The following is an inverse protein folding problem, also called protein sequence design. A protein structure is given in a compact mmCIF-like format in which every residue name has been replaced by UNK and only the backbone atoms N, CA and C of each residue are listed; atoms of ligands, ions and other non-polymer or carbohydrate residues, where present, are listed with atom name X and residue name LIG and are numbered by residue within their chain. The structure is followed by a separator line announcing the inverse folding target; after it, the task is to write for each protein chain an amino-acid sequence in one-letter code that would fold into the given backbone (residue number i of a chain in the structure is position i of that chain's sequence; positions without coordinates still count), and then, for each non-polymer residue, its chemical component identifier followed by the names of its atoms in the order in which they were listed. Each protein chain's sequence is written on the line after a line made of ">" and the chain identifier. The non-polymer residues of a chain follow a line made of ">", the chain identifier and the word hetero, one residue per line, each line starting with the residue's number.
data_IF_267065930939
#
_entry.id   IF_267065930939
#
_cell.length_a   1.000
_cell.length_b   1.000
_cell.length_c   1.000
_cell.angle_alpha   90.00
_cell.angle_beta   90.00
_cell.angle_gamma   90.00
#
_symmetry.space_group_name_H-M   'P 1'
#
loop_
_entity.id
_entity.type
_entity.pdbx_description
1 polymer ?
#
# COMPACT_ATOMS: atom_id res chain seq x y z
N UNK A 1 -14.94 36.71 15.62
CA UNK A 1 -14.06 35.79 16.54
C UNK A 1 -14.89 34.44 16.84
N UNK A 2 -16.40 34.11 16.74
CA UNK A 2 -17.15 33.60 16.91
C UNK A 2 -17.24 32.65 15.56
N UNK A 3 -17.52 33.42 14.16
CA UNK A 3 -17.37 32.87 13.13
C UNK A 3 -16.21 31.99 12.65
N UNK A 4 -14.86 32.54 12.89
CA UNK A 4 -13.09 32.12 12.80
C UNK A 4 -13.29 30.35 13.45
N UNK A 5 -13.81 29.83 14.32
CA UNK A 5 -14.11 29.09 15.03
C UNK A 5 -14.80 27.79 14.76
N UNK A 6 -16.26 28.19 14.16
CA UNK A 6 -16.98 27.73 13.24
C UNK A 6 -16.21 27.24 11.60
N UNK A 7 -15.13 27.99 10.79
CA UNK A 7 -14.53 27.52 9.84
C UNK A 7 -13.70 26.53 9.88
N UNK A 8 -12.47 26.45 11.36
CA UNK A 8 -11.70 25.36 11.66
C UNK A 8 -12.57 24.07 11.91
N UNK A 9 -13.63 24.10 12.20
CA UNK A 9 -14.34 22.84 12.45
C UNK A 9 -14.89 22.22 11.64
N UNK A 10 -15.27 22.96 10.18
CA UNK A 10 -15.39 22.56 8.90
C UNK A 10 -14.50 21.76 7.90
N UNK A 11 -13.21 22.39 8.21
CA UNK A 11 -11.98 21.53 7.28
C UNK A 11 -11.41 20.92 7.78
N UNK A 12 -11.90 20.26 9.12
CA UNK A 12 -11.71 18.99 9.97
C UNK A 12 -12.43 17.56 9.18
N UNK A 13 -13.58 18.07 8.67
CA UNK A 13 -14.38 16.88 8.28
C UNK A 13 -14.04 16.18 6.96
N UNK A 14 -13.19 17.00 6.39
CA UNK A 14 -13.08 16.62 4.63
C UNK A 14 -11.90 15.07 5.06
N UNK A 15 -10.87 15.17 6.12
CA UNK A 15 -9.75 13.91 5.96
C UNK A 15 -10.52 12.60 6.21
N UNK A 16 -11.76 12.37 6.21
CA UNK A 16 -12.21 11.14 6.56
C UNK A 16 -12.65 10.02 5.02
N UNK A 17 -12.35 10.36 3.69
CA UNK A 17 -12.70 10.52 2.50
C UNK A 17 -11.85 10.69 1.49
N UNK A 18 -10.18 10.52 1.82
CA UNK A 18 -9.16 10.82 0.98
C UNK A 18 -8.28 9.37 0.70
N UNK A 19 -8.20 9.60 -1.02
CA UNK A 19 -7.72 8.12 -1.33
C UNK A 19 -6.28 7.86 -0.81
N UNK A 20 -6.15 6.73 -0.47
CA UNK A 20 -4.90 5.76 0.32
C UNK A 20 -3.52 5.79 -0.66
N UNK A 21 -3.08 7.15 -0.83
CA UNK A 21 -1.96 7.43 -1.78
C UNK A 21 -0.68 6.97 -1.10
N UNK A 22 -1.00 7.14 0.09
CA UNK A 22 0.17 6.62 1.42
C UNK A 22 0.83 5.33 0.90
N UNK A 23 -0.34 4.99 1.47
CA UNK A 23 -0.48 3.08 1.44
C UNK A 23 -0.06 2.63 0.47
N UNK A 24 -0.72 3.30 -1.25
CA UNK A 24 -0.05 2.73 -2.36
C UNK A 24 1.38 3.11 -2.93
N UNK A 25 1.80 4.00 -2.09
CA UNK A 25 3.24 4.90 -2.40
C UNK A 25 4.20 3.70 -1.64
N UNK A 26 3.70 3.38 -0.25
CA UNK A 26 4.57 2.14 0.61
C UNK A 26 4.88 1.32 -0.23
N UNK A 27 3.48 0.42 -0.32
CA UNK A 27 3.30 -0.50 -1.08
C UNK A 27 4.69 -0.84 -2.61
N UNK A 28 4.49 0.08 -3.25
CA UNK A 28 5.24 0.25 -3.93
C UNK A 28 7.27 0.37 -3.99
N UNK A 29 7.10 1.32 -2.94
CA UNK A 29 8.86 1.42 -2.09
C UNK A 29 8.95 -0.17 -1.67
N UNK A 30 7.87 -0.61 -0.95
CA UNK A 30 8.01 -2.50 -0.29
C UNK A 30 8.27 -3.56 -1.70
N UNK A 31 7.85 -3.32 -2.68
CA UNK A 31 7.78 -3.72 -4.07
C UNK A 31 8.94 -3.77 -4.37
N UNK A 32 10.13 -2.52 -4.98
CA UNK A 32 10.59 -2.18 -5.15
C UNK A 32 11.99 -2.77 -4.63
N UNK A 33 11.99 -2.76 -3.54
CA UNK A 33 13.11 -3.03 -2.06
C UNK A 33 12.91 -4.78 -2.69
N UNK A 34 12.08 -5.13 -2.20
CA UNK A 34 12.01 -6.58 -2.27
C UNK A 34 12.63 -7.40 -3.70
N UNK A 35 12.50 -6.38 -4.94
CA UNK A 35 12.58 -6.77 -6.41
C UNK A 35 14.49 -6.54 -6.10
N UNK A 36 14.78 -5.71 -5.46
CA UNK A 36 16.31 -5.50 -5.78
C UNK A 36 17.56 -6.12 -4.63
N UNK A 37 16.30 -6.90 -3.82
CA UNK A 37 16.71 -7.94 -3.20
C UNK A 37 17.70 -9.08 -3.87
N UNK A 38 19.43 -9.49 -3.28
CA UNK A 38 19.40 -10.87 -3.97
C UNK A 38 18.93 -11.95 -3.29
N UNK A 39 18.67 -13.27 -3.67
CA UNK A 39 17.86 -14.47 -3.57
C UNK A 39 16.86 -14.52 -4.35
N UNK A 40 16.60 -15.49 -4.84
CA UNK A 40 15.55 -15.84 -5.24
C UNK A 40 14.53 -17.30 -5.35
N UNK A 41 13.85 -17.24 -4.48
CA UNK A 41 13.55 -18.80 -3.99
C UNK A 41 12.41 -18.55 -4.85
N UNK A 42 11.33 -19.68 -4.90
CA UNK A 42 10.03 -20.49 -5.60
C UNK A 42 8.91 -19.42 -4.61
N UNK A 43 9.18 -19.64 -2.99
CA UNK A 43 8.77 -18.95 -2.02
C UNK A 43 8.65 -17.63 -2.05
N UNK A 44 9.88 -16.85 -2.38
CA UNK A 44 9.93 -15.09 -2.86
C UNK A 44 9.39 -15.29 -3.96
N UNK A 45 9.32 -15.54 -4.87
CA UNK A 45 8.94 -15.29 -6.26
C UNK A 45 7.31 -15.29 -5.77
N UNK A 46 6.93 -16.16 -5.21
CA UNK A 46 5.58 -16.32 -4.96
C UNK A 46 4.60 -15.14 -3.82
N UNK A 47 5.44 -14.67 -3.22
CA UNK A 47 4.84 -13.79 -2.30
C UNK A 47 5.41 -12.55 -2.78
N UNK A 48 6.52 -12.00 -4.08
CA UNK A 48 6.45 -10.79 -4.77
C UNK A 48 5.44 -10.92 -5.73
N UNK A 49 4.95 -12.40 -6.31
CA UNK A 49 3.61 -12.08 -7.24
C UNK A 49 2.34 -11.88 -6.38
N UNK A 50 2.25 -12.29 -5.53
CA UNK A 50 0.73 -12.04 -4.64
C UNK A 50 0.83 -10.44 -4.31
N UNK A 51 2.27 -10.12 -4.02
CA UNK A 51 2.39 -8.73 -3.70
C UNK A 51 2.12 -7.72 -5.19
N UNK A 52 2.15 -8.38 -6.49
CA UNK A 52 2.02 -7.64 -7.92
C UNK A 52 0.66 -7.78 -7.75
N UNK A 53 -0.33 -8.82 -7.53
CA UNK A 53 -1.45 -9.15 -7.47
C UNK A 53 -2.67 -7.99 -6.52
N UNK A 54 -1.76 -7.98 -5.47
CA UNK A 54 -2.79 -7.32 -4.48
C UNK A 54 -2.44 -5.75 -4.96
N UNK A 55 -1.13 -4.85 -5.71
CA UNK A 55 -0.76 -3.81 -5.82
C UNK A 55 -1.75 -3.79 -7.36
N UNK A 56 -2.32 -4.50 -7.82
CA UNK A 56 -3.10 -4.18 -9.49
C UNK A 56 -4.64 -4.19 -8.73
N UNK A 57 -5.04 -5.13 -8.16
CA UNK A 57 -6.45 -4.96 -7.37
C UNK A 57 -6.49 -3.80 -6.21
N UNK A 58 -5.65 -3.40 -5.86
CA UNK A 58 -5.78 -1.84 -5.16
C UNK A 58 -5.80 -0.62 -6.25
N UNK A 59 -4.80 -0.87 -7.43
CA UNK A 59 -4.77 0.30 -8.24
C UNK A 59 -6.59 0.09 -9.26
N UNK A 60 -6.92 -1.16 -9.29
CA UNK A 60 -8.26 -1.16 -9.49
C UNK A 60 -9.77 -0.69 -8.60
N UNK A 61 -9.44 -0.80 -7.65
CA UNK A 61 -9.86 -0.50 -6.52
C UNK A 61 -10.04 0.88 -6.23
N UNK A 62 -9.07 1.35 -6.22
CA UNK A 62 -8.68 3.23 -6.46
C UNK A 62 -9.55 3.93 -7.60
N UNK A 63 -9.69 3.19 -8.65
CA UNK A 63 -10.25 3.44 -10.01
C UNK A 63 -11.83 3.54 -10.13
N UNK A 64 -11.99 2.60 -8.84
CA UNK A 64 -13.72 2.25 -8.51
C UNK A 64 -14.04 3.26 -7.63
N UNK A 65 -13.37 3.92 -6.73
CA UNK A 65 -13.61 5.16 -5.85
C UNK A 65 -13.93 4.06 -4.80
N UNK A 66 -13.21 2.47 -4.85
CA UNK A 66 -13.70 1.93 -3.72
C UNK A 66 -12.42 2.21 -2.72
N UNK A 67 -12.13 3.37 -1.91
CA UNK A 67 -10.65 3.20 -1.25
C UNK A 67 -10.42 2.79 0.18
N UNK A 68 -11.45 1.91 0.66
CA UNK A 68 -11.08 1.25 1.73
C UNK A 68 -10.75 -0.30 1.26
N UNK A 69 -10.96 -0.60 0.24
CA UNK A 69 -10.57 -1.74 -0.36
C UNK A 69 -9.46 -1.58 -1.18
N UNK A 70 -9.10 -0.29 -1.96
CA UNK A 70 -7.73 -0.08 -1.86
C UNK A 70 -6.71 -0.02 -1.01
N UNK A 71 -6.98 0.61 0.09
CA UNK A 71 -6.10 0.78 0.87
C UNK A 71 -5.63 -0.86 1.82
N UNK A 72 -7.09 -1.89 1.69
CA UNK A 72 -6.56 -3.28 2.23
C UNK A 72 -5.74 -3.95 1.39
N UNK A 73 -6.30 -3.45 -0.11
CA UNK A 73 -5.13 -4.33 -0.90
C UNK A 73 -3.76 -3.74 -0.85
N UNK A 74 -3.72 -2.77 -1.04
CA UNK A 74 -2.41 -1.91 -1.00
C UNK A 74 -1.59 -2.35 0.39
N UNK A 75 -1.94 -2.46 1.61
CA UNK A 75 -1.67 -3.27 2.75
C UNK A 75 -1.36 -4.50 2.60
N UNK A 76 -1.87 -5.05 1.73
CA UNK A 76 -1.59 -6.77 1.69
C UNK A 76 -0.42 -6.57 0.71
N UNK A 77 -0.26 -6.17 -0.77
CA UNK A 77 0.67 -5.84 -1.68
C UNK A 77 2.09 -5.41 -0.65
N UNK A 78 1.96 -4.46 0.66
CA UNK A 78 3.34 -4.41 1.35
C UNK A 78 3.56 -5.45 2.04
N UNK A 79 2.67 -6.43 2.46
CA UNK A 79 2.99 -7.17 3.45
C UNK A 79 3.45 -8.60 2.70
N UNK A 80 3.06 -8.67 1.72
CA UNK A 80 3.83 -9.64 0.66
C UNK A 80 4.84 -9.33 0.37
N UNK A 81 5.29 -7.80 -0.24
CA UNK A 81 6.37 -7.10 -0.84
C UNK A 81 7.79 -7.46 0.15
N UNK A 82 7.40 -7.20 1.73
CA UNK A 82 7.69 -7.07 2.94
C UNK A 82 8.66 -8.85 3.92
N UNK A 83 7.60 -9.61 3.00
CA UNK A 83 7.73 -11.18 3.47
C UNK A 83 8.31 -11.72 2.35
N UNK A 84 8.55 -11.17 0.98
CA UNK A 84 9.56 -12.08 -0.23
C UNK A 84 10.75 -11.05 0.05
N UNK A 85 11.12 -9.65 0.80
CA UNK A 85 12.15 -9.51 1.12
C UNK A 85 12.83 -10.09 2.12
N UNK A 86 11.82 -10.52 3.41
CA UNK A 86 12.75 -11.38 4.19
C UNK A 86 13.13 -12.70 3.69
N UNK A 87 12.52 -13.41 2.95
CA UNK A 87 13.29 -14.67 2.52
C UNK A 87 14.49 -14.12 1.60
N UNK A 88 14.48 -13.76 0.95
CA UNK A 88 15.74 -13.22 0.21
C UNK A 88 16.52 -12.37 0.72
N UNK A 89 16.72 -11.75 2.16
CA UNK A 89 17.47 -11.37 2.92
C UNK A 89 17.93 -13.11 3.62
N UNK A 90 17.38 -13.91 4.02
CA UNK A 90 17.48 -14.82 5.14
C UNK A 90 18.36 -16.24 3.82
N UNK A 91 18.90 -16.16 2.41
CA UNK A 91 19.78 -16.38 1.48
C UNK A 91 21.19 -16.01 1.55
N UNK A 92 21.40 -15.11 2.41
CA UNK A 92 22.43 -14.70 2.45
C UNK A 92 23.52 -15.05 3.13
#
# INVERSE_FOLDING_TARGET
>A
MRFTLYLVLLLCAACAMQPPAQEMSDARSAMKTAQQLPGNTSKSDHYLQSAEEALDEAAEAMRAEEYDKARNKALEARRNAQEAARIKQQIK
#
